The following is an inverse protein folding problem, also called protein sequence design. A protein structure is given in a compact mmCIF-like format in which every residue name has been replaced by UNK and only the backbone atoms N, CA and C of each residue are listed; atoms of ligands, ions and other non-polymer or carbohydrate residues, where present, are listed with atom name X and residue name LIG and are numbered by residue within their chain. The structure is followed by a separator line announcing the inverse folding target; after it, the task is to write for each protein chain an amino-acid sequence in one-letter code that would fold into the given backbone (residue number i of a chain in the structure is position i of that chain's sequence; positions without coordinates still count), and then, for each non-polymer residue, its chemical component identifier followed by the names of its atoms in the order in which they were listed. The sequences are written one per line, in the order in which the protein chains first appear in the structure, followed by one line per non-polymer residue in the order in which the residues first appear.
data_IF_956868464106
#
_entry.id   IF_956868464106
#
_cell.length_a   1.000
_cell.length_b   1.000
_cell.length_c   1.000
_cell.angle_alpha   90.00
_cell.angle_beta   90.00
_cell.angle_gamma   90.00
#
_symmetry.space_group_name_H-M   'P 1'
#
loop_
_entity.id
_entity.type
_entity.pdbx_description
1 polymer ?
#
# COMPACT_ATOMS: atom_id res chain seq x y z
N UNK A 1 -51.02 24.83 0.83
CA UNK A 1 -49.52 23.86 0.92
C UNK A 1 -49.14 23.23 2.29
N UNK A 2 -49.56 22.21 2.55
CA UNK A 2 -48.97 21.70 3.59
C UNK A 2 -47.80 22.32 3.76
N UNK A 3 -47.12 22.36 4.82
CA UNK A 3 -45.76 22.99 5.02
C UNK A 3 -44.76 21.52 5.75
N UNK A 4 -44.18 21.30 6.08
CA UNK A 4 -42.81 20.58 6.73
C UNK A 4 -43.05 21.76 8.00
N UNK A 5 -43.33 20.80 8.90
CA UNK A 5 -42.70 21.42 10.58
C UNK A 5 -41.15 22.37 10.52
N UNK A 6 -41.08 22.68 11.70
CA UNK A 6 -39.80 22.70 12.04
C UNK A 6 -39.22 22.30 12.65
N UNK A 7 -39.98 21.73 13.75
CA UNK A 7 -39.43 20.14 14.85
C UNK A 7 -39.00 19.39 13.91
N UNK A 8 -40.31 18.94 12.81
CA UNK A 8 -39.81 17.22 12.15
C UNK A 8 -38.60 18.12 11.34
N UNK A 9 -37.92 18.92 11.14
CA UNK A 9 -36.44 19.23 10.46
C UNK A 9 -35.80 18.79 11.62
N UNK A 10 -36.09 19.33 12.78
CA UNK A 10 -35.05 19.28 13.51
C UNK A 10 -34.34 17.92 14.16
N UNK A 11 -35.54 17.57 14.21
CA UNK A 11 -35.63 15.66 14.65
C UNK A 11 -34.73 15.12 14.10
N UNK A 12 -34.91 15.44 12.51
CA UNK A 12 -34.07 14.64 11.46
C UNK A 12 -32.97 14.61 11.66
N UNK A 13 -32.42 16.32 11.34
CA UNK A 13 -31.18 16.87 11.27
C UNK A 13 -30.22 16.02 13.13
N UNK A 14 -30.83 16.24 14.11
CA UNK A 14 -30.29 15.68 15.10
C UNK A 14 -30.20 14.05 14.93
N UNK A 15 -31.26 13.81 14.14
CA UNK A 15 -31.00 11.93 14.40
C UNK A 15 -29.27 11.56 13.22
N UNK A 16 -29.61 12.14 12.51
CA UNK A 16 -28.34 12.20 11.36
C UNK A 16 -27.04 12.70 11.87
N UNK A 17 -27.02 13.88 12.46
CA UNK A 17 -25.76 14.27 13.41
C UNK A 17 -25.33 12.77 14.34
N UNK A 18 -26.14 12.30 14.98
CA UNK A 18 -25.73 11.34 16.10
C UNK A 18 -25.09 10.33 15.21
N UNK A 19 -26.04 9.75 14.09
CA UNK A 19 -25.40 8.70 12.51
C UNK A 19 -24.13 8.91 12.21
N UNK A 20 -23.67 10.37 12.06
CA UNK A 20 -22.64 10.78 11.12
C UNK A 20 -21.46 10.68 11.91
N UNK A 21 -21.42 11.24 13.15
CA UNK A 21 -20.58 10.65 14.21
C UNK A 21 -19.90 9.72 14.30
N UNK A 22 -20.45 8.20 13.78
CA UNK A 22 -20.03 7.00 14.31
C UNK A 22 -19.59 6.41 12.78
N UNK A 23 -20.57 7.14 11.88
CA UNK A 23 -20.46 6.53 10.38
C UNK A 23 -18.99 7.01 9.63
N UNK A 24 -18.82 8.02 10.09
CA UNK A 24 -17.36 8.58 9.11
C UNK A 24 -16.13 8.46 9.55
N UNK A 25 -15.73 8.11 10.53
CA UNK A 25 -14.59 7.28 10.89
C UNK A 25 -14.58 6.07 10.66
N UNK A 26 -15.26 5.06 10.83
CA UNK A 26 -15.53 3.88 10.21
C UNK A 26 -15.11 3.64 8.81
N UNK A 27 -15.66 4.97 7.96
CA UNK A 27 -15.90 4.64 6.67
C UNK A 27 -14.51 5.30 6.14
N UNK A 28 -13.76 6.33 6.75
CA UNK A 28 -12.21 6.50 6.82
C UNK A 28 -10.98 5.42 6.86
N UNK A 29 -11.51 4.28 8.13
CA UNK A 29 -11.45 3.17 8.36
C UNK A 29 -11.01 2.09 6.95
N UNK A 30 -12.20 2.10 6.42
CA UNK A 30 -12.53 1.53 5.38
C UNK A 30 -11.86 1.56 4.04
N UNK A 31 -11.70 3.21 3.83
CA UNK A 31 -11.49 3.58 2.46
C UNK A 31 -9.68 3.30 2.72
N UNK A 32 -8.95 3.48 3.80
CA UNK A 32 -7.46 3.21 4.26
C UNK A 32 -7.27 1.43 3.63
N UNK A 33 -8.10 0.91 4.13
CA UNK A 33 -7.51 -0.46 4.21
C UNK A 33 -7.81 -0.71 2.47
N UNK A 34 -9.07 -0.13 1.87
CA UNK A 34 -9.66 -0.54 0.37
C UNK A 34 -7.92 -0.49 -0.01
N UNK A 35 -7.58 0.72 -0.06
CA UNK A 35 -6.23 1.61 -0.73
C UNK A 35 -5.12 0.52 -0.55
N UNK A 36 -4.91 0.02 0.47
CA UNK A 36 -3.94 -0.72 1.12
C UNK A 36 -3.90 -2.35 0.73
N UNK A 37 -5.10 -2.57 0.22
CA UNK A 37 -5.57 -3.73 -0.39
C UNK A 37 -5.39 -3.45 -2.03
N UNK A 38 -5.25 -2.50 -2.65
CA UNK A 38 -5.49 -2.59 -3.96
C UNK A 38 -3.83 -2.04 -4.31
N UNK A 39 -2.75 -1.97 -2.92
CA UNK A 39 -1.42 -2.35 -2.91
C UNK A 39 -1.04 -3.79 -3.36
N UNK A 40 -1.31 -4.57 -2.22
CA UNK A 40 -0.70 -6.07 -2.32
C UNK A 40 -0.68 -6.24 -3.95
N UNK A 41 -1.89 -6.89 -4.53
CA UNK A 41 -1.45 -6.96 -5.95
C UNK A 41 0.06 -6.64 -7.49
N UNK A 42 0.04 -5.34 -6.96
CA UNK A 42 1.22 -4.27 -7.41
C UNK A 42 2.30 -4.70 -6.95
N UNK A 43 2.03 -4.87 -5.88
CA UNK A 43 3.64 -4.97 -5.32
C UNK A 43 3.86 -6.29 -5.20
N UNK A 44 2.97 -7.40 -5.22
CA UNK A 44 3.30 -8.72 -5.72
C UNK A 44 3.57 -9.17 -7.02
N UNK A 45 3.13 -8.33 -7.80
CA UNK A 45 3.82 -8.13 -9.33
C UNK A 45 5.08 -8.06 -9.49
N UNK A 46 5.30 -6.70 -9.12
CA UNK A 46 6.84 -6.21 -8.90
C UNK A 46 7.57 -7.17 -8.07
N UNK A 47 7.23 -7.86 -7.34
CA UNK A 47 7.91 -8.86 -6.64
C UNK A 47 8.79 -10.13 -7.30
N UNK A 48 7.06 -10.33 -8.17
CA UNK A 48 7.50 -11.74 -9.16
C UNK A 48 8.05 -11.46 -10.17
N UNK A 49 8.43 -10.03 -10.53
CA UNK A 49 9.42 -9.75 -11.54
C UNK A 49 10.60 -9.75 -11.17
N UNK A 50 11.11 -9.06 -10.09
CA UNK A 50 12.32 -9.00 -9.41
C UNK A 50 13.05 -10.45 -9.20
N UNK A 51 12.21 -11.41 -8.82
CA UNK A 51 12.54 -13.04 -8.94
C UNK A 51 13.00 -13.68 -10.17
N UNK A 52 11.87 -12.83 -10.97
CA UNK A 52 12.13 -13.35 -12.53
C UNK A 52 13.48 -13.08 -13.10
N UNK A 53 13.85 -11.89 -12.78
CA UNK A 53 15.23 -10.58 -13.19
C UNK A 53 16.30 -11.45 -12.19
N UNK A 54 16.05 -11.77 -11.38
CA UNK A 54 17.08 -12.63 -10.39
C UNK A 54 17.40 -13.75 -10.87
N UNK A 55 16.43 -14.74 -11.55
CA UNK A 55 16.89 -16.18 -11.56
C UNK A 55 18.18 -16.05 -12.85
N UNK A 56 17.34 -14.89 -13.67
CA UNK A 56 18.51 -14.73 -15.21
C UNK A 56 19.77 -14.17 -14.90
N UNK A 57 20.11 -13.14 -13.96
CA UNK A 57 20.93 -12.27 -13.49
C UNK A 57 22.27 -12.51 -12.18
N UNK A 58 20.86 -13.54 -11.88
CA UNK A 58 21.71 -13.41 -10.05
C UNK A 58 22.08 -12.23 -8.99
N UNK A 59 20.90 -11.05 -9.22
CA UNK A 59 21.11 -10.04 -8.59
C UNK A 59 19.83 -9.19 -9.26
N UNK A 60 18.86 -8.68 -7.76
CA UNK A 60 17.99 -7.74 -8.30
C UNK A 60 18.16 -6.50 -8.58
N UNK A 61 17.38 -5.86 -9.82
CA UNK A 61 17.36 -4.75 -10.20
C UNK A 61 16.94 -3.56 -9.42
N UNK A 62 18.16 -2.45 -9.31
CA UNK A 62 16.98 -0.91 -8.81
C UNK A 62 16.50 -0.20 -9.67
N UNK A 63 16.07 -0.52 -11.09
CA UNK A 63 15.16 -0.15 -11.85
C UNK A 63 14.46 -0.59 -12.79
N UNK A 64 12.89 -0.35 -12.44
CA UNK A 64 12.08 -0.61 -12.63
C UNK A 64 12.01 -1.18 -14.90
N UNK A 65 12.89 -0.20 -15.24
CA UNK A 65 12.73 -0.62 -16.80
C UNK A 65 13.31 -1.26 -17.21
N UNK A 66 13.88 -2.56 -16.09
CA UNK A 66 14.88 -4.01 -16.74
C UNK A 66 13.43 -4.88 -16.44
N UNK A 67 12.35 -4.83 -15.26
CA UNK A 67 11.35 -5.57 -14.97
C UNK A 67 10.90 -5.84 -16.56
N UNK A 68 9.93 -6.84 -16.33
CA UNK A 68 9.24 -6.79 -18.33
C UNK A 68 7.60 -7.02 -17.08
N UNK A 69 7.16 -6.14 -16.86
CA UNK A 69 6.21 -5.77 -16.23
C UNK A 69 5.15 -5.02 -17.10
N UNK A 70 3.64 -5.05 -17.28
CA UNK A 70 2.29 -4.37 -17.56
C UNK A 70 2.52 -3.48 -16.28
N UNK A 71 2.65 -2.43 -16.50
CA UNK A 71 1.52 -1.33 -15.06
C UNK A 71 0.04 -1.38 -15.11
N UNK A 72 -0.71 -1.01 -14.51
CA UNK A 72 -2.16 -1.05 -14.57
C UNK A 72 -2.19 0.27 -14.90
N UNK A 73 -3.21 0.68 -15.29
CA UNK A 73 -4.26 2.15 -15.60
C UNK A 73 -4.10 3.08 -14.66
N UNK A 74 -3.58 4.44 -14.38
CA UNK A 74 -3.60 4.91 -13.04
C UNK A 74 -2.26 5.09 -12.80
N UNK A 75 -1.07 4.69 -13.50
CA UNK A 75 0.33 5.19 -13.35
C UNK A 75 0.45 6.12 -14.40
N UNK A 76 1.34 7.47 -13.13
CA UNK A 76 1.27 8.37 -14.25
C UNK A 76 2.90 8.40 -15.35
N UNK A 77 2.21 9.47 -16.23
CA UNK A 77 3.55 8.98 -17.34
C UNK A 77 4.37 9.53 -16.80
N UNK A 78 5.62 8.71 -17.41
CA UNK A 78 7.04 8.98 -16.82
C UNK A 78 7.01 8.65 -15.13
N UNK A 79 5.86 7.57 -14.21
CA UNK A 79 6.44 7.68 -13.22
C UNK A 79 6.98 6.25 -12.90
N UNK A 80 7.57 5.24 -13.81
CA UNK A 80 8.45 4.32 -14.07
C UNK A 80 9.65 5.50 -14.40
N UNK A 81 9.99 5.88 -13.46
CA UNK A 81 11.70 6.75 -13.51
C UNK A 81 12.93 5.51 -13.92
N UNK A 82 13.67 5.50 -13.98
CA UNK A 82 14.97 4.79 -13.81
C UNK A 82 15.50 5.31 -12.26
N UNK A 83 14.77 4.76 -11.33
CA UNK A 83 15.03 5.16 -10.31
C UNK A 83 13.90 3.79 -9.17
N UNK A 84 13.58 3.10 -9.88
CA UNK A 84 12.73 2.27 -9.61
C UNK A 84 11.36 2.42 -8.54
N UNK A 85 10.70 3.82 -8.93
CA UNK A 85 9.94 3.85 -7.86
C UNK A 85 8.60 4.10 -9.03
N UNK A 86 7.23 3.78 -8.28
CA UNK A 86 5.98 3.94 -9.59
C UNK A 86 4.92 5.49 -8.13
N UNK A 87 4.33 6.43 -9.20
CA UNK A 87 3.59 7.16 -8.52
C UNK A 87 1.85 6.89 -9.12
N UNK A 88 0.74 6.93 -8.77
CA UNK A 88 -0.42 6.68 -9.00
C UNK A 88 -1.16 8.35 -8.57
N UNK A 89 -1.76 8.30 -9.38
CA UNK A 89 -2.61 9.63 -9.45
C UNK A 89 -3.84 9.39 -8.10
N UNK A 90 -3.87 8.79 -7.37
CA UNK A 90 -4.23 9.03 -5.90
C UNK A 90 -3.53 9.35 -4.58
N UNK A 91 -2.01 9.30 -5.31
CA UNK A 91 -1.26 9.77 -4.34
C UNK A 91 -0.48 8.52 -3.80
N UNK A 92 -0.72 7.56 -4.26
CA UNK A 92 -0.11 5.90 -3.81
C UNK A 92 1.37 6.15 -4.87
N UNK A 93 2.59 5.59 -3.93
CA UNK A 93 3.46 5.42 -4.64
C UNK A 93 4.36 3.75 -4.42
N UNK A 94 4.46 3.41 -5.33
CA UNK A 94 5.02 1.83 -4.81
C UNK A 94 6.51 2.44 -5.19
N UNK A 95 7.69 1.28 -4.47
CA UNK A 95 8.99 1.39 -4.74
C UNK A 95 9.89 0.36 -4.81
N UNK A 96 10.58 0.18 -5.73
CA UNK A 96 11.70 -1.04 -5.43
C UNK A 96 12.94 -0.47 -4.72
N UNK A 97 12.46 -0.85 -3.77
CA UNK A 97 13.09 -0.15 -2.44
C UNK A 97 14.59 -0.98 -2.26
N UNK A 98 15.07 -1.55 -3.57
CA UNK A 98 16.73 -1.72 -3.64
C UNK A 98 17.53 -0.67 -3.87
N UNK A 99 17.34 0.48 -2.66
CA UNK A 99 17.68 1.39 -2.78
C UNK A 99 19.16 1.48 -2.71
N UNK A 100 19.85 1.40 -3.94
CA UNK A 100 21.44 1.88 -4.08
C UNK A 100 22.37 1.35 -3.78
N UNK A 101 22.45 0.58 -3.26
CA UNK A 101 23.63 -0.16 -2.14
C UNK A 101 23.39 -2.04 -1.97
N UNK A 102 22.82 -2.19 -2.63
CA UNK A 102 22.49 -3.80 -2.82
C UNK A 102 23.63 -4.49 -4.11
N UNK A 103 24.27 -4.85 -4.23
CA UNK A 103 24.90 -5.59 -4.39
C UNK A 103 24.68 -6.66 -3.91
N UNK A 104 24.54 -8.04 -4.86
CA UNK A 104 24.67 -9.39 -3.81
C UNK A 104 24.67 -9.54 -2.45
N UNK A 105 23.52 -9.94 -1.67
CA UNK A 105 23.84 -10.92 -0.45
C UNK A 105 23.35 -9.31 0.77
N UNK A 106 22.57 -8.28 0.15
CA UNK A 106 22.72 -7.58 1.68
C UNK A 106 21.23 -8.08 1.89
N UNK A 107 20.87 -7.62 3.77
CA UNK A 107 19.73 -7.48 4.53
C UNK A 107 18.57 -7.26 4.22
N UNK A 108 18.33 -6.33 3.53
CA UNK A 108 16.79 -6.09 3.32
C UNK A 108 16.54 -6.03 1.95
N UNK A 109 16.01 -6.79 1.02
CA UNK A 109 15.68 -6.68 -0.43
C UNK A 109 13.90 -6.72 -0.49
N UNK A 110 13.63 -5.21 -0.29
CA UNK A 110 11.85 -5.79 -0.42
C UNK A 110 11.12 -4.52 -1.65
N UNK A 111 10.27 -5.36 -2.17
CA UNK A 111 9.09 -4.16 -2.74
C UNK A 111 8.23 -3.21 -1.85
N UNK A 112 7.90 -2.02 -1.85
CA UNK A 112 7.61 -1.27 -0.66
C UNK A 112 6.25 -0.23 -1.50
N UNK A 113 4.74 -0.23 -0.95
CA UNK A 113 4.21 0.57 -1.49
C UNK A 113 3.27 1.76 -0.25
N UNK A 114 3.36 2.75 -0.36
CA UNK A 114 3.25 3.88 0.42
C UNK A 114 2.00 4.79 -0.40
N UNK A 115 0.85 4.27 0.40
CA UNK A 115 -0.28 5.27 0.29
C UNK A 115 -0.18 6.81 0.66
N UNK A 116 -1.05 7.55 0.31
CA UNK A 116 -0.81 9.29 0.43
C UNK A 116 -1.10 9.32 1.99
N UNK A 117 -1.98 8.47 2.72
CA UNK A 117 -2.07 8.74 4.22
C UNK A 117 -0.63 8.27 4.77
N UNK A 118 0.60 7.34 4.48
CA UNK A 118 1.39 7.31 4.99
C UNK A 118 1.40 5.67 5.72
N UNK A 119 0.20 4.96 4.87
CA UNK A 119 0.52 3.96 5.56
C UNK A 119 1.66 3.03 4.26
N UNK A 120 2.56 1.91 4.78
CA UNK A 120 3.27 1.01 3.89
C UNK A 120 3.11 -0.29 4.24
N UNK A 121 2.87 -0.51 3.03
CA UNK A 121 3.09 -2.28 2.42
C UNK A 121 4.04 -2.45 2.03
N UNK A 122 4.60 -3.62 2.71
CA UNK A 122 6.33 -4.16 2.32
C UNK A 122 6.69 -5.59 1.87
N UNK A 123 6.85 -6.00 0.83
CA UNK A 123 6.57 -7.46 0.58
C UNK A 123 8.62 -7.88 0.38
N UNK A 124 8.63 -8.54 1.73
CA UNK A 124 10.66 -8.87 1.07
C UNK A 124 10.31 -9.56 0.16
N UNK A 125 11.40 -9.81 -0.71
CA UNK A 125 11.92 -10.28 -1.59
C UNK A 125 12.82 -12.11 -1.25
N UNK A 126 12.72 -13.06 -2.33
CA UNK A 126 13.20 -14.05 -1.71
C UNK A 126 14.68 -14.09 -1.40
N UNK A 127 15.37 -13.78 -1.56
CA UNK A 127 16.72 -13.60 -1.32
C UNK A 127 17.54 -12.34 0.01
N UNK A 128 15.90 -11.90 0.72
CA UNK A 128 16.31 -11.06 1.81
C UNK A 128 16.64 -11.54 2.90
N UNK A 129 16.61 -10.78 3.74
CA UNK A 129 17.02 -10.98 5.41
C UNK A 129 15.59 -11.67 5.63
N UNK A 130 14.17 -11.70 5.10
CA UNK A 130 13.23 -11.87 5.59
C UNK A 130 12.20 -12.65 4.63
N UNK A 131 12.78 -13.63 3.86
CA UNK A 131 12.08 -14.02 2.83
C UNK A 131 10.74 -14.18 2.97
N UNK A 132 9.42 -13.34 1.53
CA UNK A 132 7.95 -13.89 0.95
C UNK A 132 7.76 -13.05 2.13
N UNK A 133 8.07 -12.37 3.56
CA UNK A 133 7.37 -11.61 4.90
C UNK A 133 6.64 -10.49 3.76
N UNK A 134 5.52 -10.76 4.35
CA UNK A 134 4.67 -9.05 4.01
C UNK A 134 4.55 -8.60 5.27
N UNK A 135 4.41 -7.23 5.00
CA UNK A 135 4.47 -6.44 6.89
C UNK A 135 4.01 -5.04 6.27
N UNK A 136 3.19 -4.53 7.04
CA UNK A 136 2.39 -3.29 7.25
C UNK A 136 2.73 -2.46 8.07
N UNK A 137 3.21 -1.24 8.35
CA UNK A 137 3.59 -0.17 8.81
C UNK A 137 2.75 1.65 8.59
N UNK A 138 2.47 2.21 9.61
CA UNK A 138 2.29 3.90 9.83
C UNK A 138 0.73 3.36 10.98
N UNK A 139 -0.27 2.84 10.30
CA UNK A 139 -1.36 2.82 11.30
C UNK A 139 -1.30 1.65 11.66
N UNK A 140 -1.52 1.74 13.15
CA UNK A 140 -1.33 -0.02 13.94
C UNK A 140 -2.84 -0.45 13.82
N UNK A 141 -3.87 0.51 14.15
CA UNK A 141 -5.18 -0.52 13.96
C UNK A 141 -5.59 -0.94 12.74
N UNK A 142 -5.16 -0.42 11.58
CA UNK A 142 -5.38 -0.78 10.73
C UNK A 142 -4.82 -1.88 9.94
N UNK A 143 -3.47 -1.64 10.49
CA UNK A 143 -2.55 -2.77 10.16
C UNK A 143 -2.55 -4.37 10.68
N UNK A 144 -3.03 -4.14 12.11
CA UNK A 144 -3.33 -5.14 13.34
C UNK A 144 -4.84 -5.80 12.29
N UNK A 145 -5.76 -5.00 11.83
CA UNK A 145 -7.35 -5.69 11.10
C UNK A 145 -6.82 -6.35 10.25
N UNK A 146 -5.64 -6.70 9.72
CA UNK A 146 -4.88 -7.82 8.68
C UNK A 146 -4.94 -9.09 9.81
N UNK A 147 -4.93 -9.15 10.61
CA UNK A 147 -4.80 -10.17 11.91
C UNK A 147 -3.38 -10.48 11.97
N UNK A 148 -2.40 -9.99 11.42
CA UNK A 148 -0.70 -10.03 11.48
C UNK A 148 -0.40 -9.96 13.02
N UNK A 149 1.15 -10.39 12.99
CA UNK A 149 1.76 -10.12 14.26
C UNK A 149 2.71 -9.05 14.36
N UNK A 150 3.25 -8.38 15.59
CA UNK A 150 4.37 -7.46 15.90
C UNK A 150 5.88 -7.92 15.00
N UNK A 151 6.50 -7.22 13.98
CA UNK A 151 7.33 -7.55 13.00
C UNK A 151 8.23 -6.33 12.62
N UNK A 152 9.48 -5.98 12.63
CA UNK A 152 10.92 -4.77 12.14
C UNK A 152 9.30 -3.71 12.90
N UNK A 153 8.93 -3.39 14.25
CA UNK A 153 8.86 -2.07 14.49
C UNK A 153 6.53 -1.93 13.23
N UNK A 154 6.52 -2.57 12.88
CA UNK A 154 5.27 -2.90 11.96
C UNK A 154 4.32 -4.35 12.35
N UNK A 155 4.00 -4.63 11.34
CA UNK A 155 2.75 -5.73 11.92
C UNK A 155 2.91 -6.66 10.51
N UNK A 156 3.71 -8.01 10.83
CA UNK A 156 3.07 -8.77 10.00
C UNK A 156 2.08 -9.59 8.97
N UNK A 157 1.83 -9.10 8.01
CA UNK A 157 0.46 -9.69 7.35
C UNK A 157 0.54 -11.03 6.50
N UNK A 158 -0.20 -11.94 6.91
CA UNK A 158 -0.60 -13.27 6.28
C UNK A 158 -0.38 -13.17 5.02
#
# INVERSE_FOLDING_TARGET
MKGFTLIELLVVVLIIGILSSVALPQYQKAVKKTRLMRLAPLIKAMADAEEAYYLANGQYTPFSSELDISWPDGTLAGAATDDGYLRFSDGTVVDLLSGSSYLTGSASAYVMGKTKEGIYYIHYLDHSSSPGVRSCKGDESLCKSFGGEAFNGGWKIP
#
